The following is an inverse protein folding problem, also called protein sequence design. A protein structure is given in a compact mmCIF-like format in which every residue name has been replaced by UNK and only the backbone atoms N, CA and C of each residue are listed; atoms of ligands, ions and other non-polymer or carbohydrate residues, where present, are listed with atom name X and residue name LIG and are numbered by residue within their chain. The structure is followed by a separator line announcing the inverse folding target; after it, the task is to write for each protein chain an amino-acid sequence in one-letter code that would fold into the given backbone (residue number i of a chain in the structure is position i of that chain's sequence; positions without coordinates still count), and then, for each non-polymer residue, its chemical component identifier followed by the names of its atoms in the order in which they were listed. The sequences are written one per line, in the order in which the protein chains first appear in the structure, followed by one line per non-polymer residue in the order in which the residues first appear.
data_IF_718468780537
#
_entry.id   IF_718468780537
#
_cell.length_a   1.000
_cell.length_b   1.000
_cell.length_c   1.000
_cell.angle_alpha   90.00
_cell.angle_beta   90.00
_cell.angle_gamma   90.00
#
_symmetry.space_group_name_H-M   'P 1'
#
loop_
_entity.id
_entity.type
_entity.pdbx_description
1 polymer ?
#
# COMPACT_ATOMS: atom_id res chain seq x y z
N UNK A 1 -8.94 -51.84 10.33
CA UNK A 1 -8.37 -50.85 9.14
C UNK A 1 -7.86 -49.53 9.81
N UNK A 2 -6.60 -49.20 10.45
CA UNK A 2 -6.32 -48.39 11.42
C UNK A 2 -5.24 -47.54 10.92
N UNK A 3 -4.96 -46.85 9.92
CA UNK A 3 -4.00 -46.06 9.77
C UNK A 3 -4.64 -44.68 9.75
N UNK A 4 -4.20 -44.29 10.95
CA UNK A 4 -4.41 -42.68 11.68
C UNK A 4 -3.30 -42.72 13.14
N UNK A 5 -1.94 -42.52 12.84
CA UNK A 5 -0.67 -42.07 13.69
C UNK A 5 0.56 -41.80 13.25
N UNK A 6 1.19 -42.47 12.11
CA UNK A 6 2.41 -42.48 11.65
C UNK A 6 2.55 -40.36 10.92
N UNK A 7 2.00 -39.94 11.23
CA UNK A 7 2.58 -38.63 10.72
C UNK A 7 2.66 -37.44 10.99
N UNK A 8 2.44 -37.42 12.76
CA UNK A 8 2.23 -36.48 13.25
C UNK A 8 4.04 -36.46 13.95
N UNK A 9 4.22 -38.21 14.46
CA UNK A 9 5.46 -38.33 15.13
C UNK A 9 6.43 -37.81 13.74
N UNK A 10 6.48 -37.92 12.36
CA UNK A 10 7.51 -37.37 12.11
C UNK A 10 7.87 -35.88 11.80
N UNK A 11 6.57 -35.25 11.88
CA UNK A 11 7.04 -33.46 11.75
C UNK A 11 7.55 -33.01 13.11
N UNK A 12 7.47 -33.91 14.04
CA UNK A 12 7.92 -33.69 15.66
C UNK A 12 9.37 -33.94 15.89
N UNK A 13 9.78 -34.73 14.53
CA UNK A 13 11.56 -35.27 14.83
C UNK A 13 11.85 -34.43 13.88
N UNK A 14 11.33 -33.87 12.76
CA UNK A 14 11.85 -32.72 11.87
C UNK A 14 11.93 -31.81 12.04
N UNK A 15 11.07 -31.16 12.70
CA UNK A 15 11.02 -29.95 13.61
C UNK A 15 12.20 -29.38 14.52
N UNK A 16 12.05 -30.98 15.29
CA UNK A 16 13.21 -30.82 16.78
C UNK A 16 14.87 -30.83 15.58
N UNK A 17 15.13 -31.45 14.73
CA UNK A 17 16.14 -31.58 13.65
C UNK A 17 16.66 -30.11 12.79
N UNK A 18 15.60 -29.57 12.38
CA UNK A 18 15.61 -28.11 11.91
C UNK A 18 16.05 -27.21 13.31
N UNK A 19 15.41 -27.46 14.36
CA UNK A 19 15.92 -26.27 15.51
C UNK A 19 17.45 -26.72 15.86
N UNK A 20 17.67 -27.90 16.41
CA UNK A 20 18.96 -28.43 16.54
C UNK A 20 20.26 -27.88 15.56
N UNK A 21 20.06 -27.95 14.17
CA UNK A 21 20.92 -27.30 13.32
C UNK A 21 20.46 -25.77 13.46
N UNK A 22 19.93 -25.29 13.55
CA UNK A 22 19.45 -23.55 13.58
C UNK A 22 20.67 -23.09 15.28
N UNK A 23 20.42 -23.88 15.81
CA UNK A 23 21.16 -23.79 17.52
C UNK A 23 22.64 -23.92 16.98
N UNK A 24 23.08 -24.46 16.09
CA UNK A 24 24.38 -24.65 15.86
C UNK A 24 25.02 -23.41 15.28
N UNK A 25 24.49 -22.77 14.59
CA UNK A 25 24.72 -21.56 14.14
C UNK A 25 25.49 -20.64 15.18
N UNK A 26 24.59 -20.36 16.10
CA UNK A 26 24.90 -19.58 17.35
C UNK A 26 26.46 -19.73 17.93
N UNK A 27 27.26 -20.79 17.46
CA UNK A 27 28.34 -21.41 18.30
C UNK A 27 29.59 -20.66 17.13
N UNK A 28 29.40 -20.47 16.14
CA UNK A 28 30.05 -19.58 15.28
C UNK A 28 31.03 -18.32 16.27
N UNK A 29 31.91 -18.25 16.69
CA UNK A 29 33.03 -16.90 17.37
C UNK A 29 32.86 -15.52 16.70
N UNK A 30 32.23 -15.97 15.12
CA UNK A 30 32.11 -14.84 14.40
C UNK A 30 31.15 -14.34 14.95
N UNK A 31 29.80 -14.87 15.04
CA UNK A 31 28.73 -14.15 15.07
C UNK A 31 28.31 -13.72 16.65
N UNK A 32 29.07 -14.17 17.59
CA UNK A 32 28.72 -13.81 19.08
C UNK A 32 28.68 -12.33 19.11
N UNK A 33 29.82 -11.24 18.27
CA UNK A 33 29.40 -9.99 18.63
C UNK A 33 28.02 -9.07 18.00
N UNK A 34 27.12 -10.16 17.41
CA UNK A 34 25.70 -9.81 16.45
C UNK A 34 25.16 -9.77 17.88
N UNK A 35 24.80 -10.59 18.79
CA UNK A 35 24.26 -10.58 20.06
C UNK A 35 24.92 -10.64 21.16
N UNK A 36 25.66 -10.44 21.58
CA UNK A 36 26.29 -10.20 22.63
C UNK A 36 28.19 -9.28 22.69
N UNK A 37 27.81 -8.81 23.58
CA UNK A 37 28.90 -7.70 24.22
C UNK A 37 29.98 -8.10 25.38
N UNK A 38 31.04 -8.28 24.57
CA UNK A 38 32.61 -8.72 25.55
C UNK A 38 32.51 -7.29 26.64
N UNK A 39 33.04 -8.46 27.99
CA UNK A 39 33.54 -7.55 29.35
C UNK A 39 34.86 -6.25 29.02
N UNK A 40 34.52 -5.09 29.53
CA UNK A 40 35.86 -4.68 29.26
C UNK A 40 36.86 -5.03 30.31
N UNK A 41 36.71 -5.86 31.23
CA UNK A 41 37.43 -5.91 32.15
C UNK A 41 38.05 -7.47 31.88
N UNK A 42 37.38 -8.45 31.18
CA UNK A 42 38.20 -10.02 30.87
C UNK A 42 37.57 -10.11 29.58
N UNK A 43 38.40 -10.12 28.85
CA UNK A 43 38.22 -10.83 27.26
C UNK A 43 37.30 -12.24 27.43
N UNK A 44 37.03 -13.29 28.55
CA UNK A 44 36.95 -14.40 28.61
C UNK A 44 35.16 -14.44 28.46
N UNK A 45 34.63 -12.84 29.29
CA UNK A 45 33.32 -12.74 29.61
C UNK A 45 32.31 -12.24 28.04
N UNK A 46 31.30 -12.97 28.29
CA UNK A 46 30.26 -12.40 27.39
C UNK A 46 28.54 -11.90 27.82
N UNK A 47 28.92 -10.67 27.79
CA UNK A 47 27.01 -10.42 28.13
C UNK A 47 26.16 -10.20 27.14
N UNK A 48 25.13 -11.48 26.97
CA UNK A 48 24.78 -11.72 26.00
C UNK A 48 22.75 -11.77 26.53
N UNK A 49 21.78 -10.59 25.46
CA UNK A 49 20.66 -10.58 25.56
C UNK A 49 19.60 -11.92 24.73
N UNK A 50 18.54 -12.21 25.67
CA UNK A 50 17.75 -13.35 25.08
C UNK A 50 16.23 -13.18 25.13
N UNK A 51 15.09 -13.05 24.08
CA UNK A 51 14.05 -13.26 24.34
C UNK A 51 13.53 -14.49 24.05
N UNK A 52 12.43 -14.60 25.22
CA UNK A 52 11.98 -15.82 25.78
C UNK A 52 10.77 -16.04 25.05
N UNK A 53 10.84 -16.64 24.49
CA UNK A 53 9.07 -16.71 24.01
C UNK A 53 8.02 -17.53 24.59
N UNK A 54 6.58 -17.21 24.62
CA UNK A 54 5.38 -17.54 25.64
C UNK A 54 5.83 -17.53 26.83
N UNK A 55 6.92 -16.40 27.46
CA UNK A 55 6.70 -15.91 29.05
C UNK A 55 5.21 -15.01 29.05
N UNK A 56 4.59 -15.34 30.40
CA UNK A 56 3.93 -14.32 30.58
C UNK A 56 3.55 -14.32 32.00
N UNK A 57 4.83 -15.05 32.89
CA UNK A 57 4.25 -14.64 34.83
C UNK A 57 5.78 -14.75 34.92
N UNK A 58 5.89 -14.49 36.47
CA UNK A 58 6.84 -14.09 37.37
C UNK A 58 7.64 -15.28 37.88
N UNK A 59 6.44 -16.70 37.64
CA UNK A 59 6.98 -17.64 37.88
C UNK A 59 7.82 -18.58 36.86
N UNK A 60 7.49 -17.98 35.83
CA UNK A 60 7.69 -18.49 34.41
C UNK A 60 9.08 -17.76 34.54
N UNK A 61 9.64 -16.65 34.62
CA UNK A 61 10.42 -16.44 34.90
C UNK A 61 11.73 -16.71 35.93
N UNK A 62 11.17 -17.58 36.92
CA UNK A 62 12.23 -18.28 37.85
C UNK A 62 12.62 -19.47 37.38
N UNK A 63 12.15 -19.81 36.66
CA UNK A 63 12.06 -21.38 36.01
C UNK A 63 13.00 -21.44 34.80
N UNK A 64 13.21 -20.25 33.71
CA UNK A 64 13.89 -19.98 33.32
C UNK A 64 15.14 -19.33 33.42
N UNK A 65 15.59 -18.56 34.65
CA UNK A 65 16.48 -18.44 35.35
C UNK A 65 17.19 -19.64 36.23
N UNK A 66 16.51 -20.50 36.73
CA UNK A 66 17.21 -21.62 37.39
C UNK A 66 17.83 -22.44 36.34
N UNK A 67 17.02 -22.44 34.52
CA UNK A 67 17.53 -23.54 33.93
C UNK A 67 18.91 -22.88 33.20
N UNK A 68 18.77 -21.56 32.99
CA UNK A 68 19.87 -21.06 32.58
C UNK A 68 21.06 -21.30 33.35
N UNK A 69 21.12 -21.02 34.81
CA UNK A 69 21.91 -20.93 35.97
C UNK A 69 22.58 -22.27 36.18
N UNK A 70 21.60 -23.22 35.83
CA UNK A 70 22.05 -24.71 35.54
C UNK A 70 23.03 -25.24 35.01
N UNK A 71 23.04 -24.46 33.87
CA UNK A 71 23.96 -24.61 32.62
C UNK A 71 25.81 -23.93 32.76
N UNK A 72 26.71 -25.20 33.42
CA UNK A 72 28.26 -24.74 32.99
C UNK A 72 28.66 -23.73 32.75
N UNK A 73 29.42 -22.71 32.64
CA UNK A 73 29.72 -21.45 32.06
C UNK A 73 29.40 -20.82 32.36
N UNK A 74 27.87 -20.47 32.90
CA UNK A 74 27.06 -19.56 33.12
C UNK A 74 27.31 -18.38 34.48
N UNK A 75 27.98 -17.53 34.67
CA UNK A 75 28.40 -16.75 35.66
C UNK A 75 27.00 -16.28 36.53
N UNK A 76 25.81 -15.43 35.35
CA UNK A 76 24.80 -14.57 36.40
C UNK A 76 24.06 -14.88 34.97
N UNK A 77 22.60 -14.99 35.62
CA UNK A 77 21.47 -15.15 34.65
C UNK A 77 20.31 -14.27 35.28
N UNK A 78 19.65 -13.23 34.40
CA UNK A 78 18.33 -12.49 35.33
C UNK A 78 17.50 -12.34 33.79
N UNK A 79 16.32 -12.49 34.48
CA UNK A 79 15.03 -12.85 33.71
C UNK A 79 14.17 -11.99 33.97
N UNK A 80 13.70 -10.95 33.39
CA UNK A 80 12.17 -10.44 33.17
C UNK A 80 10.93 -10.78 32.63
N UNK A 81 9.71 -11.21 33.53
CA UNK A 81 8.82 -12.00 33.61
C UNK A 81 7.88 -10.93 32.85
N UNK A 82 7.67 -9.95 32.90
CA UNK A 82 7.26 -9.06 32.23
C UNK A 82 7.51 -8.80 30.94
N UNK A 83 8.57 -8.55 30.27
CA UNK A 83 9.20 -8.31 29.14
C UNK A 83 9.72 -9.33 28.40
N UNK A 84 9.82 -10.44 28.84
CA UNK A 84 10.34 -11.84 28.44
C UNK A 84 11.47 -11.90 28.14
N UNK A 85 12.67 -10.58 28.45
CA UNK A 85 13.76 -10.69 27.97
C UNK A 85 14.77 -11.21 29.36
N UNK A 86 15.98 -12.14 28.76
CA UNK A 86 16.83 -12.43 29.74
C UNK A 86 18.26 -11.65 29.27
N UNK A 87 19.23 -11.24 30.47
CA UNK A 87 20.08 -11.21 30.25
C UNK A 87 21.26 -12.17 30.92
N UNK A 88 22.42 -13.06 30.42
CA UNK A 88 23.16 -13.93 30.83
C UNK A 88 24.59 -13.14 30.58
N UNK A 89 25.28 -13.78 31.63
CA UNK A 89 26.92 -13.07 31.49
C UNK A 89 27.62 -14.84 31.75
N UNK A 90 28.41 -15.26 30.54
CA UNK A 90 28.95 -16.34 30.53
C UNK A 90 30.22 -16.77 29.81
N UNK A 91 31.20 -17.61 30.24
CA UNK A 91 32.22 -17.30 29.70
C UNK A 91 32.53 -18.68 28.46
N UNK A 92 33.11 -17.95 27.51
CA UNK A 92 33.31 -18.91 26.12
C UNK A 92 33.96 -20.12 26.44
N UNK A 93 35.07 -19.80 27.32
CA UNK A 93 35.85 -21.22 27.01
C UNK A 93 35.04 -22.19 28.05
N UNK A 94 33.79 -21.87 28.36
CA UNK A 94 33.48 -22.97 29.45
C UNK A 94 31.80 -23.74 28.84
N UNK A 95 30.98 -22.49 27.96
CA UNK A 95 29.87 -22.80 27.70
C UNK A 95 29.42 -22.28 25.95
N UNK A 96 28.74 -22.61 25.54
CA UNK A 96 28.51 -22.25 24.14
C UNK A 96 27.30 -21.71 23.75
N UNK A 97 26.88 -20.32 22.87
CA UNK A 97 25.19 -20.25 22.92
C UNK A 97 24.20 -21.09 22.71
N UNK A 98 24.63 -22.27 22.08
CA UNK A 98 23.50 -23.22 22.00
C UNK A 98 23.28 -23.89 23.13
N UNK A 99 23.81 -24.20 24.03
CA UNK A 99 23.74 -24.72 25.51
C UNK A 99 23.08 -24.41 26.45
N UNK A 100 22.92 -23.03 26.74
CA UNK A 100 21.72 -22.23 27.50
C UNK A 100 20.13 -22.34 26.32
N UNK A 101 20.73 -21.83 24.95
CA UNK A 101 19.31 -22.53 24.16
C UNK A 101 18.70 -23.46 24.78
N UNK A 102 19.48 -24.43 24.58
CA UNK A 102 18.71 -25.86 24.72
C UNK A 102 18.11 -26.10 25.86
N UNK A 103 18.72 -25.16 27.31
CA UNK A 103 18.15 -25.66 28.47
C UNK A 103 17.09 -24.55 28.96
N UNK A 104 16.94 -23.42 28.13
CA UNK A 104 15.78 -23.22 28.29
C UNK A 104 14.71 -23.56 27.10
N UNK A 105 15.02 -24.42 26.05
CA UNK A 105 14.11 -25.15 25.02
C UNK A 105 13.96 -25.88 26.34
N UNK A 106 14.70 -27.30 27.09
CA UNK A 106 13.89 -28.01 28.17
C UNK A 106 13.68 -27.60 28.82
N UNK A 107 13.35 -26.25 29.37
CA UNK A 107 12.38 -25.75 30.23
C UNK A 107 11.12 -25.31 29.45
N UNK A 108 11.02 -25.50 28.24
CA UNK A 108 9.64 -25.83 28.01
C UNK A 108 9.55 -24.19 27.44
N UNK A 109 10.26 -23.48 26.74
CA UNK A 109 10.43 -22.39 26.40
C UNK A 109 10.95 -21.76 25.25
N UNK A 110 10.64 -21.62 23.99
CA UNK A 110 11.53 -20.68 22.80
C UNK A 110 12.64 -19.97 23.27
N UNK A 111 13.64 -19.98 23.29
CA UNK A 111 14.97 -18.84 23.42
C UNK A 111 15.47 -18.32 22.22
N UNK A 112 15.66 -16.95 21.95
CA UNK A 112 16.59 -16.48 20.89
C UNK A 112 16.77 -15.28 21.11
N UNK A 113 17.93 -15.51 20.45
CA UNK A 113 19.08 -13.72 20.87
C UNK A 113 18.34 -12.74 20.16
N UNK A 114 18.55 -12.47 21.47
CA UNK A 114 17.70 -10.72 20.81
C UNK A 114 18.05 -9.65 19.61
N UNK A 115 18.90 -9.95 19.55
CA UNK A 115 19.54 -9.20 17.52
C UNK A 115 18.26 -9.43 16.52
N UNK A 116 18.20 -10.55 16.88
CA UNK A 116 17.02 -11.97 15.79
C UNK A 116 16.12 -11.56 16.13
N UNK A 117 14.93 -11.40 17.31
CA UNK A 117 13.97 -10.90 17.84
C UNK A 117 13.79 -9.72 17.22
N UNK A 118 14.83 -8.27 17.30
CA UNK A 118 14.34 -6.72 16.78
C UNK A 118 14.46 -6.86 15.53
N UNK A 119 15.33 -7.78 14.67
CA UNK A 119 14.97 -7.76 13.27
C UNK A 119 14.13 -8.51 12.74
N UNK A 120 13.21 -9.28 13.08
CA UNK A 120 12.09 -9.93 13.01
C UNK A 120 10.95 -9.22 12.82
N UNK A 121 11.08 -8.13 14.46
CA UNK A 121 10.17 -6.91 14.63
C UNK A 121 10.04 -6.12 13.76
N UNK A 122 11.13 -5.33 13.03
CA UNK A 122 11.51 -4.44 12.54
C UNK A 122 10.44 -4.35 10.67
N UNK A 123 10.35 -5.72 10.50
CA UNK A 123 10.42 -6.19 9.43
C UNK A 123 8.96 -6.27 8.62
N UNK A 124 7.98 -6.95 10.15
CA UNK A 124 6.80 -6.78 10.19
C UNK A 124 6.23 -5.38 10.11
N UNK A 125 6.88 -4.54 10.77
CA UNK A 125 6.36 -2.84 10.67
C UNK A 125 6.51 -2.47 9.06
N UNK A 126 7.28 -2.50 8.64
CA UNK A 126 7.63 -1.79 7.28
C UNK A 126 6.66 -2.94 6.37
N UNK A 127 6.48 -4.32 6.40
CA UNK A 127 5.42 -4.70 5.47
C UNK A 127 4.10 -4.68 5.58
N UNK A 128 3.79 -3.76 6.68
CA UNK A 128 2.43 -3.07 6.71
C UNK A 128 2.06 -1.77 6.66
N UNK A 129 3.00 -0.85 6.46
CA UNK A 129 3.28 -0.17 5.77
C UNK A 129 3.35 0.19 3.92
N UNK A 130 4.10 -0.91 3.76
CA UNK A 130 3.90 -1.26 2.68
C UNK A 130 2.64 -1.64 1.98
N UNK A 131 1.85 -2.91 2.57
CA UNK A 131 0.83 -3.48 2.44
C UNK A 131 -0.29 -2.10 2.29
N UNK A 132 -0.36 -1.01 3.25
CA UNK A 132 -1.06 0.27 3.38
C UNK A 132 -0.84 1.05 2.22
N UNK A 133 0.57 1.45 1.78
CA UNK A 133 0.50 2.18 1.04
C UNK A 133 0.33 2.17 -0.82
N UNK A 134 0.39 0.57 -0.63
CA UNK A 134 -0.17 -0.49 -2.19
C UNK A 134 -1.95 -0.77 -1.94
N UNK A 135 -2.47 -0.36 -1.40
CA UNK A 135 -3.60 -0.39 -1.05
C UNK A 135 -4.42 0.96 -1.23
N UNK A 136 -3.58 1.86 -0.52
CA UNK A 136 -4.41 3.32 -0.81
C UNK A 136 -3.88 3.76 -2.11
N UNK A 137 -3.03 3.52 -3.22
CA UNK A 137 -2.57 3.52 -4.27
C UNK A 137 -3.69 2.56 -5.22
N UNK A 138 -3.92 1.59 -5.01
CA UNK A 138 -5.05 0.85 -5.49
C UNK A 138 -6.29 1.18 -5.85
N UNK A 139 -6.92 1.75 -4.36
CA UNK A 139 -8.24 2.47 -4.31
C UNK A 139 -8.21 4.03 -5.04
N UNK A 140 -7.18 4.85 -5.17
CA UNK A 140 -7.29 6.21 -6.12
C UNK A 140 -6.90 5.82 -7.00
N UNK A 141 -6.56 4.87 -7.95
CA UNK A 141 -6.40 4.35 -9.14
C UNK A 141 -7.86 3.68 -10.06
N UNK A 142 -8.55 3.01 -9.27
CA UNK A 142 -9.92 2.53 -9.90
C UNK A 142 -10.64 3.74 -10.24
N UNK A 143 -10.34 4.84 -9.96
CA UNK A 143 -11.47 5.58 -10.50
C UNK A 143 -10.91 6.63 -11.68
N UNK A 144 -9.75 6.36 -12.02
CA UNK A 144 -8.97 7.32 -12.98
C UNK A 144 -8.90 6.58 -14.79
N UNK A 145 -8.87 5.35 -14.57
CA UNK A 145 -8.77 4.82 -16.07
C UNK A 145 -9.82 4.99 -17.02
N UNK A 146 -10.94 5.19 -16.62
CA UNK A 146 -12.29 5.33 -17.36
C UNK A 146 -12.52 6.39 -18.05
N UNK A 147 -11.94 7.69 -17.64
CA UNK A 147 -12.00 8.87 -18.15
C UNK A 147 -10.69 8.50 -19.42
N UNK A 148 -9.41 8.04 -19.20
CA UNK A 148 -8.58 7.94 -20.00
C UNK A 148 -8.79 7.30 -21.35
N UNK A 149 -9.41 6.03 -20.99
CA UNK A 149 -10.57 5.64 -22.83
C UNK A 149 -11.12 6.15 -23.49
N UNK A 150 -11.76 7.92 -22.39
CA UNK A 150 -13.06 8.39 -23.70
C UNK A 150 -12.21 9.43 -24.05
N UNK A 151 -10.46 9.96 -23.55
CA UNK A 151 -9.67 11.09 -23.86
C UNK A 151 -8.80 10.47 -25.26
N UNK A 152 -8.76 9.33 -25.43
CA UNK A 152 -8.09 8.87 -26.43
C UNK A 152 -9.08 8.35 -28.02
N UNK A 153 -10.03 9.41 -27.65
CA UNK A 153 -10.97 8.83 -29.20
C UNK A 153 -10.99 9.83 -29.85
N UNK A 154 -10.13 10.92 -30.22
CA UNK A 154 -10.56 12.26 -30.99
C UNK A 154 -9.58 11.70 -32.21
N UNK A 155 -9.58 11.97 -33.30
CA UNK A 155 -8.88 11.04 -34.47
C UNK A 155 -7.24 12.66 -34.39
N UNK A 156 -6.06 11.72 -34.74
CA UNK A 156 -5.18 12.62 -35.09
C UNK A 156 -5.17 13.31 -36.02
N UNK A 157 -5.74 13.17 -36.86
CA UNK A 157 -5.88 13.69 -38.39
C UNK A 157 -7.50 13.50 -38.88
N UNK A 158 -7.87 14.52 -39.72
CA UNK A 158 -8.60 14.36 -40.29
C UNK A 158 -8.54 14.74 -41.91
N UNK A 159 -9.66 14.27 -43.15
CA UNK A 159 -9.70 15.12 -44.23
C UNK A 159 -10.53 16.29 -44.25
N UNK A 160 -9.81 17.40 -44.39
CA UNK A 160 -10.43 18.95 -44.98
C UNK A 160 -10.29 18.96 -46.72
N UNK A 161 -11.57 19.34 -46.94
CA UNK A 161 -11.91 19.80 -48.35
C UNK A 161 -11.17 21.52 -48.17
N UNK A 162 -10.42 21.27 -49.24
CA UNK A 162 -9.95 22.96 -49.37
C UNK A 162 -10.69 23.58 -50.57
N UNK A 163 -10.61 24.71 -50.83
CA UNK A 163 -11.40 25.65 -52.14
C UNK A 163 -11.87 25.23 -53.60
N UNK A 164 -10.91 24.55 -53.85
CA UNK A 164 -10.19 23.68 -55.04
C UNK A 164 -10.95 22.19 -55.31
N UNK A 165 -11.83 21.68 -54.13
CA UNK A 165 -12.28 20.52 -53.84
C UNK A 165 -11.29 19.02 -53.43
N UNK A 166 -10.25 19.63 -53.32
CA UNK A 166 -9.57 18.71 -53.09
C UNK A 166 -9.29 18.49 -51.72
N UNK A 167 -9.15 16.92 -50.93
CA UNK A 167 -8.93 16.73 -49.73
C UNK A 167 -7.50 16.87 -49.32
N UNK A 168 -7.61 17.32 -48.06
CA UNK A 168 -6.33 17.91 -47.47
C UNK A 168 -6.39 16.74 -45.94
N UNK A 169 -5.10 15.93 -45.82
CA UNK A 169 -5.10 15.60 -44.33
C UNK A 169 -4.76 16.79 -43.09
N UNK A 170 -5.52 17.07 -42.57
CA UNK A 170 -4.79 18.01 -41.48
C UNK A 170 -5.15 17.05 -39.77
N UNK A 171 -4.07 17.67 -38.90
CA UNK A 171 -4.66 17.59 -37.86
C UNK A 171 -5.53 18.05 -36.92
N UNK A 172 -6.29 17.14 -35.98
CA UNK A 172 -7.44 17.74 -35.63
C UNK A 172 -7.67 18.79 -34.70
N UNK A 173 -6.07 19.33 -34.03
CA UNK A 173 -5.96 20.37 -33.38
C UNK A 173 -5.83 21.90 -34.61
N UNK A 174 -5.22 21.59 -35.84
CA UNK A 174 -6.05 22.84 -36.58
C UNK A 174 -7.59 23.16 -37.40
N UNK A 175 -8.10 21.91 -36.97
CA UNK A 175 -9.88 22.53 -37.66
C UNK A 175 -9.88 24.07 -37.10
N UNK A 176 -10.85 24.67 -37.82
CA UNK A 176 -11.64 25.66 -37.41
C UNK A 176 -12.86 25.75 -37.87
N UNK A 177 -13.93 26.26 -37.22
CA UNK A 177 -15.31 26.75 -37.20
C UNK A 177 -15.41 26.87 -38.88
N UNK A 178 -16.39 26.62 -39.20
CA UNK A 178 -16.93 27.04 -41.02
C UNK A 178 -16.03 25.40 -42.17
N UNK A 179 -14.73 24.88 -41.74
CA UNK A 179 -14.45 24.02 -41.98
C UNK A 179 -15.04 23.09 -42.35
N UNK A 180 -15.13 22.17 -44.02
CA UNK A 180 -15.83 21.16 -44.77
C UNK A 180 -14.88 19.94 -44.26
N UNK A 181 -15.21 18.80 -43.22
CA UNK A 181 -14.33 17.80 -43.29
C UNK A 181 -14.80 16.64 -43.67
N UNK A 182 -14.23 16.02 -44.38
CA UNK A 182 -14.53 14.53 -45.10
C UNK A 182 -14.34 13.43 -43.93
N UNK A 183 -15.92 12.81 -43.62
CA UNK A 183 -15.41 11.66 -42.31
C UNK A 183 -15.97 10.07 -42.80
N UNK A 184 -15.14 9.14 -43.01
CA UNK A 184 -15.22 8.11 -43.78
C UNK A 184 -15.71 7.08 -42.23
N UNK A 185 -16.34 5.87 -42.66
CA UNK A 185 -17.19 4.96 -42.47
C UNK A 185 -16.05 4.56 -40.82
N UNK A 186 -16.31 4.21 -40.12
CA UNK A 186 -15.87 3.80 -38.79
C UNK A 186 -15.03 5.01 -38.30
N UNK A 187 -14.92 6.14 -38.64
CA UNK A 187 -13.75 7.38 -37.90
C UNK A 187 -15.02 8.28 -37.21
N UNK A 188 -13.97 8.75 -36.24
CA UNK A 188 -15.11 9.41 -34.97
C UNK A 188 -15.26 11.14 -35.46
N UNK A 189 -16.17 11.56 -35.48
CA UNK A 189 -16.52 13.13 -35.24
C UNK A 189 -15.62 14.02 -34.81
N UNK A 190 -14.77 14.52 -35.39
CA UNK A 190 -13.57 15.61 -34.25
C UNK A 190 -13.59 16.55 -34.08
N UNK A 191 -14.93 17.12 -34.21
CA UNK A 191 -15.83 18.47 -33.72
C UNK A 191 -17.23 18.11 -33.99
N UNK A 192 -18.15 18.91 -33.15
CA UNK A 192 -19.64 19.53 -33.71
C UNK A 192 -19.51 19.87 -34.67
N UNK A 193 -20.74 20.09 -35.43
CA UNK A 193 -20.75 20.46 -37.22
C UNK A 193 -22.33 19.98 -37.34
N UNK A 194 -22.91 19.95 -38.44
CA UNK A 194 -23.66 20.12 -39.14
C UNK A 194 -23.35 18.69 -40.92
N UNK A 195 -23.56 18.00 -40.74
CA UNK A 195 -24.10 17.02 -42.33
C UNK A 195 -24.55 17.62 -43.67
N UNK A 196 -23.48 18.04 -44.07
CA UNK A 196 -23.67 18.65 -45.04
C UNK A 196 -24.12 18.03 -46.65
N UNK A 197 -23.04 17.14 -46.65
CA UNK A 197 -23.19 16.07 -47.79
C UNK A 197 -23.21 14.67 -47.26
N UNK A 198 -24.05 13.58 -47.78
CA UNK A 198 -24.36 12.23 -47.67
C UNK A 198 -25.53 11.57 -46.47
N UNK A 199 -25.41 10.37 -46.26
CA UNK A 199 -26.29 10.04 -45.07
C UNK A 199 -25.69 8.78 -44.55
N UNK A 200 -26.06 8.93 -43.03
CA UNK A 200 -25.14 7.70 -42.41
C UNK A 200 -26.06 7.32 -41.02
N UNK A 201 -25.38 6.37 -40.62
CA UNK A 201 -25.51 6.12 -39.05
C UNK A 201 -24.70 6.21 -37.55
N UNK A 202 -24.63 7.37 -37.03
CA UNK A 202 -23.90 7.62 -36.02
C UNK A 202 -23.93 6.82 -34.69
N UNK A 203 -22.98 6.35 -34.20
CA UNK A 203 -22.99 6.17 -32.56
C UNK A 203 -23.16 6.54 -31.72
N UNK A 204 -23.97 6.96 -30.95
CA UNK A 204 -23.90 8.39 -30.11
C UNK A 204 -23.78 7.52 -28.27
N UNK A 205 -23.73 6.30 -28.24
CA UNK A 205 -24.37 5.30 -26.95
C UNK A 205 -23.10 5.67 -26.33
N UNK A 206 -21.91 6.12 -26.32
CA UNK A 206 -21.09 6.56 -25.24
C UNK A 206 -21.02 7.83 -24.71
N UNK A 207 -21.81 8.95 -25.24
CA UNK A 207 -22.45 10.29 -25.27
C UNK A 207 -23.68 10.50 -24.74
N UNK A 208 -24.60 9.55 -25.14
CA UNK A 208 -26.16 9.84 -25.08
C UNK A 208 -26.73 8.41 -24.19
N UNK A 209 -25.78 7.61 -24.04
CA UNK A 209 -26.39 5.98 -23.42
C UNK A 209 -27.22 5.05 -24.35
N UNK A 210 -28.06 5.60 -25.44
CA UNK A 210 -28.45 5.04 -26.56
C UNK A 210 -27.52 4.15 -27.02
N UNK A 211 -28.00 2.82 -26.87
CA UNK A 211 -27.58 1.87 -27.44
C UNK A 211 -27.81 1.57 -28.91
N UNK A 212 -28.87 1.98 -29.54
CA UNK A 212 -29.26 2.39 -31.06
C UNK A 212 -28.48 3.09 -31.67
N UNK A 213 -27.52 2.63 -32.39
CA UNK A 213 -26.89 4.06 -33.62
C UNK A 213 -28.32 5.16 -34.43
N UNK A 214 -28.11 6.33 -34.12
CA UNK A 214 -29.13 7.32 -34.81
C UNK A 214 -28.72 7.78 -36.13
N UNK A 215 -29.66 7.57 -36.94
CA UNK A 215 -30.15 7.68 -38.51
C UNK A 215 -29.66 9.04 -38.96
N UNK A 216 -28.82 9.42 -39.47
CA UNK A 216 -28.33 11.35 -39.82
C UNK A 216 -28.61 11.34 -41.47
N UNK A 217 -29.14 12.21 -41.69
CA UNK A 217 -29.58 13.23 -43.05
C UNK A 217 -29.16 14.63 -42.91
N UNK A 218 -29.55 15.02 -44.40
CA UNK A 218 -28.84 16.29 -44.45
C UNK A 218 -29.44 17.33 -43.45
N UNK A 219 -28.40 18.57 -43.13
CA UNK A 219 -28.38 19.03 -42.17
C UNK A 219 -28.71 18.60 -40.37
N UNK A 220 -28.51 17.43 -40.40
CA UNK A 220 -28.38 16.39 -38.86
C UNK A 220 -27.09 17.00 -38.28
N UNK A 221 -27.54 17.46 -36.57
CA UNK A 221 -26.59 17.77 -36.28
C UNK A 221 -25.34 16.29 -35.97
N UNK A 222 -24.21 16.69 -35.91
CA UNK A 222 -23.09 15.93 -35.76
C UNK A 222 -22.22 16.31 -34.70
N UNK A 223 -22.48 14.97 -33.63
CA UNK A 223 -21.79 15.54 -31.79
C UNK A 223 -20.14 14.82 -31.91
N UNK A 224 -19.21 15.64 -31.72
CA UNK A 224 -18.11 15.47 -31.49
C UNK A 224 -17.98 14.00 -31.02
N UNK A 225 -16.96 12.85 -31.18
CA UNK A 225 -16.66 11.80 -30.72
C UNK A 225 -17.46 10.62 -30.98
N UNK A 226 -18.56 10.69 -31.80
CA UNK A 226 -19.66 9.48 -32.12
C UNK A 226 -18.69 9.36 -33.60
N UNK A 227 -19.15 8.11 -34.00
CA UNK A 227 -18.64 7.48 -34.52
C UNK A 227 -19.56 7.52 -36.05
N UNK A 228 -19.20 7.45 -36.83
CA UNK A 228 -19.24 7.52 -38.12
C UNK A 228 -19.88 5.95 -38.45
N UNK A 229 -20.95 5.04 -38.81
CA UNK A 229 -21.16 3.74 -39.28
C UNK A 229 -20.65 3.14 -40.68
N UNK A 230 -21.48 4.19 -41.38
CA UNK A 230 -22.46 3.69 -42.83
C UNK A 230 -21.95 3.89 -43.75
N UNK A 231 -21.48 5.30 -44.66
CA UNK A 231 -20.94 6.16 -45.61
C UNK A 231 -20.29 7.21 -45.02
N UNK A 232 -19.31 7.15 -46.08
CA UNK A 232 -18.34 8.88 -46.38
C UNK A 232 -19.23 9.75 -46.06
N UNK A 233 -19.05 10.87 -44.77
CA UNK A 233 -20.12 12.13 -45.43
C UNK A 233 -19.05 13.12 -45.20
N UNK A 234 -19.69 15.18 -45.77
CA UNK A 234 -19.13 15.76 -45.30
C UNK A 234 -20.06 16.41 -44.72
N UNK A 235 -18.91 17.18 -43.69
CA UNK A 235 -19.64 17.91 -42.14
C UNK A 235 -18.69 18.79 -42.43
N UNK A 236 -19.78 20.11 -42.19
CA UNK A 236 -19.33 21.27 -41.58
C UNK A 236 -19.29 21.73 -40.34
N UNK A 237 -18.01 22.32 -40.08
CA UNK A 237 -17.73 22.29 -38.37
C UNK A 237 -18.32 23.47 -37.92
N UNK A 238 -19.05 23.37 -36.68
CA UNK A 238 -19.64 24.27 -36.01
C UNK A 238 -19.25 25.09 -34.96
N UNK A 239 -18.09 23.90 -33.80
CA UNK A 239 -17.43 24.14 -32.64
C UNK A 239 -16.34 22.97 -32.85
N UNK A 240 -15.48 23.86 -32.11
CA UNK A 240 -13.97 22.88 -32.08
C UNK A 240 -13.40 23.14 -30.66
N UNK A 241 -12.75 21.98 -30.35
CA UNK A 241 -11.81 22.09 -29.11
C UNK A 241 -12.96 22.03 -27.84
N UNK A 242 -12.67 23.56 -26.82
CA UNK A 242 -13.16 23.08 -25.56
C UNK A 242 -14.74 23.55 -25.53
N UNK A 243 -15.36 23.84 -26.60
CA UNK A 243 -16.36 24.42 -27.28
C UNK A 243 -17.41 23.31 -28.08
N UNK A 244 -16.89 22.08 -27.67
CA UNK A 244 -17.27 21.05 -28.29
C UNK A 244 -18.64 20.59 -27.07
N UNK A 245 -19.68 20.03 -27.45
CA UNK A 245 -20.65 18.94 -26.45
C UNK A 245 -19.73 18.52 -25.39
N UNK A 246 -18.93 17.47 -26.47
CA UNK A 246 -18.32 16.55 -25.70
C UNK A 246 -17.08 17.17 -24.93
N UNK A 247 -16.31 17.86 -25.11
CA UNK A 247 -15.52 18.32 -24.08
C UNK A 247 -16.02 19.35 -22.94
N UNK A 248 -17.30 19.97 -22.87
CA UNK A 248 -17.94 19.85 -21.81
C UNK A 248 -18.87 18.97 -21.32
N UNK A 249 -19.07 17.69 -21.72
CA UNK A 249 -19.43 16.83 -20.84
C UNK A 249 -18.27 15.83 -20.14
N UNK A 250 -16.98 15.57 -20.93
CA UNK A 250 -15.72 15.25 -20.30
C UNK A 250 -15.41 16.46 -19.06
N UNK A 251 -15.41 17.92 -19.11
CA UNK A 251 -15.52 19.08 -18.26
C UNK A 251 -16.60 19.08 -17.10
N UNK A 252 -18.09 18.50 -17.12
CA UNK A 252 -18.65 18.38 -16.30
C UNK A 252 -18.24 17.29 -15.36
N UNK A 253 -17.59 15.86 -15.84
CA UNK A 253 -17.70 14.89 -15.73
C UNK A 253 -16.17 14.92 -14.51
N UNK A 254 -15.00 15.43 -15.10
CA UNK A 254 -13.99 15.42 -14.46
C UNK A 254 -14.22 16.37 -12.87
N UNK A 255 -14.91 17.55 -12.92
CA UNK A 255 -15.38 18.14 -11.97
C UNK A 255 -16.16 17.04 -11.11
N UNK A 256 -17.41 16.20 -11.36
CA UNK A 256 -17.75 15.54 -10.35
C UNK A 256 -16.99 14.30 -9.79
N UNK A 257 -16.07 14.05 -10.76
CA UNK A 257 -15.52 13.12 -9.72
C UNK A 257 -13.56 13.88 -8.80
N UNK A 258 -13.88 14.53 -9.16
CA UNK A 258 -12.44 15.48 -8.36
C UNK A 258 -12.99 16.23 -6.92
N UNK A 259 -14.57 16.80 -7.08
CA UNK A 259 -15.21 17.08 -5.79
C UNK A 259 -14.61 15.78 -4.95
N UNK A 260 -14.57 16.44 -3.75
CA UNK A 260 -14.29 15.81 -2.64
C UNK A 260 -15.16 15.17 -2.11
N UNK A 261 -15.49 13.66 -1.76
CA UNK A 261 -16.22 12.67 -1.05
C UNK A 261 -16.67 13.32 0.01
N UNK A 262 -18.26 13.34 0.59
CA UNK A 262 -18.81 13.86 1.34
C UNK A 262 -18.77 13.56 2.43
N UNK A 263 -18.20 11.73 2.82
CA UNK A 263 -17.63 11.22 4.17
C UNK A 263 -16.22 11.77 4.10
N UNK A 264 -15.30 12.28 3.14
CA UNK A 264 -14.29 12.98 3.37
C UNK A 264 -14.33 14.69 4.21
N UNK A 265 -15.16 15.09 3.90
CA UNK A 265 -15.52 16.14 4.46
C UNK A 265 -16.32 16.45 5.88
N UNK A 266 -17.22 15.30 6.09
CA UNK A 266 -17.71 14.79 7.26
C UNK A 266 -16.81 14.58 8.41
N UNK A 267 -15.58 13.59 7.67
CA UNK A 267 -14.71 13.27 8.58
C UNK A 267 -13.67 14.35 9.27
N UNK A 268 -13.68 15.22 8.17
CA UNK A 268 -12.65 16.54 8.41
C UNK A 268 -13.69 17.49 9.48
N UNK A 269 -15.00 17.83 9.35
CA UNK A 269 -15.57 18.04 9.91
C UNK A 269 -15.42 18.01 11.64
N UNK A 270 -15.39 16.57 11.78
CA UNK A 270 -15.52 16.21 12.95
C UNK A 270 -13.78 16.35 14.16
N UNK A 271 -12.63 16.18 12.72
CA UNK A 271 -11.54 16.13 13.50
C UNK A 271 -11.02 17.00 14.03
N UNK A 272 -11.20 18.54 13.61
CA UNK A 272 -11.18 19.83 13.75
C UNK A 272 -11.55 20.04 15.34
N UNK A 273 -12.99 19.79 15.75
CA UNK A 273 -13.33 19.91 17.13
C UNK A 273 -13.14 18.76 18.07
N UNK A 274 -12.24 17.55 17.53
CA UNK A 274 -12.01 16.24 18.02
C UNK A 274 -10.42 17.00 18.74
N UNK A 275 -9.74 17.53 17.59
CA UNK A 275 -7.91 17.83 17.99
C UNK A 275 -8.02 18.82 19.11
N UNK A 276 -8.85 19.54 18.97
CA UNK A 276 -8.85 20.99 19.74
C UNK A 276 -9.52 20.68 20.67
N UNK A 277 -10.37 19.24 21.15
CA UNK A 277 -10.64 19.01 22.69
C UNK A 277 -9.24 17.80 23.07
N UNK A 278 -8.70 17.50 22.37
CA UNK A 278 -7.44 16.63 22.84
C UNK A 278 -6.55 17.49 23.58
N UNK A 279 -6.17 18.55 22.57
CA UNK A 279 -5.40 19.79 23.16
C UNK A 279 -5.49 20.35 24.30
N UNK A 280 -6.75 20.56 24.55
CA UNK A 280 -7.06 21.26 25.62
C UNK A 280 -7.03 20.08 26.89
N UNK A 281 -7.35 18.75 26.40
CA UNK A 281 -7.34 17.46 27.71
C UNK A 281 -5.48 17.44 28.14
N UNK A 282 -5.08 18.07 26.97
CA UNK A 282 -3.49 17.48 27.28
C UNK A 282 -3.01 18.82 28.24
N UNK A 283 -3.76 19.82 27.86
CA UNK A 283 -3.18 21.08 28.68
C UNK A 283 -3.69 21.46 30.15
N UNK A 284 -5.04 20.51 30.02
CA UNK A 284 -5.36 20.99 31.10
C UNK A 284 -4.76 19.54 32.27
N UNK A 285 -3.96 18.79 31.72
CA UNK A 285 -3.56 17.47 32.21
C UNK A 285 -2.31 18.74 32.88
N UNK A 286 -1.56 18.97 32.30
CA UNK A 286 -0.16 19.35 32.42
C UNK A 286 -0.69 20.64 33.61
N UNK A 287 -1.58 21.36 33.85
CA UNK A 287 -1.72 22.71 34.55
C UNK A 287 -2.40 21.78 35.76
N UNK A 288 -3.30 20.86 35.87
CA UNK A 288 -3.82 20.14 37.14
C UNK A 288 -2.28 19.52 38.10
N UNK A 289 -1.39 19.12 36.81
CA UNK A 289 -0.17 18.38 37.40
C UNK A 289 1.04 19.08 37.95
N UNK A 290 0.84 20.69 37.58
CA UNK A 290 2.27 21.03 37.54
C UNK A 290 2.18 21.81 39.76
N UNK A 291 1.37 21.89 40.46
CA UNK A 291 1.52 22.03 41.97
C UNK A 291 2.19 20.99 42.53
N UNK A 292 2.03 19.70 42.07
CA UNK A 292 2.46 18.38 42.99
C UNK A 292 3.64 17.79 42.53
N UNK A 293 3.86 17.77 40.63
CA UNK A 293 4.93 17.13 40.42
C UNK A 293 5.11 17.57 38.94
N UNK A 294 5.89 18.38 38.14
CA UNK A 294 6.43 18.89 36.93
C UNK A 294 6.48 17.79 36.04
N UNK A 295 7.06 16.73 36.75
CA UNK A 295 7.63 15.96 35.33
C UNK A 295 7.14 14.86 35.66
N UNK A 296 5.61 14.75 35.96
CA UNK A 296 4.33 13.88 35.67
C UNK A 296 3.16 14.55 34.77
N UNK A 297 3.37 15.92 34.90
CA UNK A 297 2.17 16.39 33.56
C UNK A 297 3.28 16.63 32.18
N UNK A 298 4.47 16.74 32.19
CA UNK A 298 5.16 16.36 30.88
C UNK A 298 5.04 15.23 30.25
N UNK A 299 5.13 13.77 31.15
CA UNK A 299 5.19 12.62 30.63
C UNK A 299 3.64 12.27 30.23
N UNK A 300 2.68 12.74 30.80
CA UNK A 300 1.43 12.72 30.51
C UNK A 300 0.43 13.40 29.49
N UNK A 301 1.63 14.41 28.93
CA UNK A 301 0.98 14.90 27.78
C UNK A 301 1.81 14.94 26.26
N UNK A 302 2.52 13.89 26.47
CA UNK A 302 3.42 13.04 25.01
C UNK A 302 3.08 12.08 24.46
#
# INVERSE_FOLDING_TARGET
MTFKNASSSYRSAANAATDNASHAVLDDPIEWPTFSRQDTADSSLWDSHLVIEGMHCAACANTVERALKSVPGVLQAEVNGVTGRAAIKWSASQTRPSDWVTAVNRAGYGAMPASDADALASRKKVQRLALWRWLETRLRNKTAGALDDLMRRLPESVERQMSDGSFERISSRRIRQGDVLRILPGEAFPADGELIEGETQADEALLTGESRPVKKTLHSELIAGSHNLSSAILMRVSKVGQDTRYAQIVTLMEKAATDKPRLAILADRIARPFLLLVLLAALGAVVYWWPTDPARGLMAAV
#
